data_IF_245781554625
#
_entry.id   IF_245781554625
#
_cell.length_a   1.000
_cell.length_b   1.000
_cell.length_c   1.000
_cell.angle_alpha   90.00
_cell.angle_beta   90.00
_cell.angle_gamma   90.00
#
_symmetry.space_group_name_H-M   'P 1'
#
loop_
_entity.id
_entity.type
_entity.pdbx_description
1 polymer ?
#
# COMPACT_ATOMS: atom_id res chain seq x y z
N UNK A 1 4.12 2.29 -13.49
CA UNK A 1 3.25 3.04 -12.09
C UNK A 1 4.33 3.48 -11.33
N UNK A 2 3.79 4.69 -11.12
CA UNK A 2 4.99 5.55 -10.07
C UNK A 2 4.17 5.72 -8.59
N UNK A 3 5.38 5.59 -7.47
CA UNK A 3 4.91 5.71 -6.40
C UNK A 3 4.11 7.07 -6.42
N UNK A 4 3.81 7.14 -5.41
CA UNK A 4 3.35 8.20 -4.76
C UNK A 4 3.90 8.76 -3.02
N UNK A 5 3.43 9.98 -2.75
CA UNK A 5 3.73 10.11 -1.09
C UNK A 5 2.31 9.39 -0.38
N UNK A 6 1.62 8.61 -0.95
CA UNK A 6 0.10 8.06 -0.22
C UNK A 6 0.52 6.54 0.42
N UNK A 7 -0.21 6.07 1.44
CA UNK A 7 -0.29 4.60 1.64
C UNK A 7 -1.89 3.85 2.29
N UNK A 8 -2.03 3.10 2.38
CA UNK A 8 -3.26 2.58 2.47
C UNK A 8 -2.62 1.47 3.55
N UNK A 9 -3.54 2.42 4.43
CA UNK A 9 -3.85 0.94 5.68
C UNK A 9 -4.97 0.55 5.76
N UNK A 10 -4.53 -1.11 6.03
CA UNK A 10 -5.87 -2.16 5.47
C UNK A 10 -6.85 -2.25 6.38
N UNK A 11 -8.32 -1.53 6.38
CA UNK A 11 -8.89 -2.05 7.20
C UNK A 11 -10.22 -3.23 7.16
N UNK A 12 -10.06 -3.78 5.84
CA UNK A 12 -10.70 -4.85 5.80
C UNK A 12 -9.95 -5.79 5.16
N UNK A 13 -9.96 -7.49 5.48
CA UNK A 13 -9.15 -8.25 4.59
C UNK A 13 -9.86 -9.02 4.14
N UNK A 14 -10.06 -9.95 3.24
CA UNK A 14 -10.37 -11.28 3.17
C UNK A 14 -9.01 -12.31 2.92
N UNK A 15 -9.69 -13.63 3.50
CA UNK A 15 -8.83 -14.81 3.24
C UNK A 15 -7.85 -14.82 2.49
N UNK A 16 -8.69 -14.36 1.22
CA UNK A 16 -7.90 -15.03 0.17
C UNK A 16 -6.86 -13.47 -0.14
N UNK A 17 -6.99 -12.29 0.23
CA UNK A 17 -6.39 -11.32 -0.27
C UNK A 17 -5.17 -11.62 0.46
N UNK A 18 -4.25 -10.97 -0.90
CA UNK A 18 -2.95 -10.49 0.23
C UNK A 18 -2.45 -9.18 1.34
N UNK A 19 -3.41 -8.70 1.68
CA UNK A 19 -3.37 -7.83 2.52
C UNK A 19 -4.06 -8.39 3.85
N UNK A 20 -3.40 -7.61 4.64
CA UNK A 20 -3.29 -7.84 6.46
C UNK A 20 -4.44 -6.64 6.91
N UNK A 21 -5.40 -6.54 8.03
CA UNK A 21 -5.64 -6.14 8.59
C UNK A 21 -4.55 -5.33 9.35
N UNK A 22 -4.52 -3.91 9.28
CA UNK A 22 -4.07 -2.73 10.26
C UNK A 22 -2.28 -2.65 9.48
N UNK A 23 -2.19 -3.35 8.64
CA UNK A 23 -1.19 -3.48 7.86
C UNK A 23 -0.86 -2.35 6.90
N UNK A 24 -0.03 -1.56 6.54
CA UNK A 24 0.54 -0.42 5.68
C UNK A 24 0.99 -0.83 4.40
N UNK A 25 0.36 -0.55 3.47
CA UNK A 25 0.93 -0.92 1.97
C UNK A 25 1.20 0.34 1.23
N UNK A 26 2.07 0.35 0.23
CA UNK A 26 1.99 1.77 -0.52
C UNK A 26 1.30 1.92 -1.93
N UNK A 27 1.09 2.79 -2.04
CA UNK A 27 0.19 3.32 -3.13
C UNK A 27 0.73 3.85 -4.56
N UNK A 28 0.07 3.29 -5.46
CA UNK A 28 1.16 3.67 -6.99
C UNK A 28 0.00 4.32 -7.45
N UNK A 29 0.32 5.81 -8.08
CA UNK A 29 -0.54 6.23 -9.01
C UNK A 29 -1.48 5.55 -10.34
N UNK A 30 -2.13 5.68 -9.88
CA UNK A 30 -2.99 5.15 -11.00
C UNK A 30 -4.61 5.95 -11.11
N UNK A 31 -4.35 7.26 -11.86
CA UNK A 31 -6.00 7.93 -11.61
C UNK A 31 -6.97 7.24 -12.16
N UNK A 32 -7.19 6.58 -13.37
CA UNK A 32 -8.03 6.10 -13.67
C UNK A 32 -9.11 4.63 -12.71
N UNK A 33 -7.84 3.96 -11.81
CA UNK A 33 -8.52 3.02 -11.16
C UNK A 33 -9.14 4.12 -9.99
N UNK A 34 -8.37 5.16 -9.53
CA UNK A 34 -9.03 5.49 -8.55
C UNK A 34 -10.00 6.52 -8.73
N UNK A 35 -10.59 6.50 -10.15
CA UNK A 35 -12.00 7.41 -10.59
C UNK A 35 -13.06 5.82 -10.46
N UNK A 36 -12.42 5.46 -10.38
CA UNK A 36 -13.13 3.85 -10.40
C UNK A 36 -13.57 3.25 -9.04
N UNK A 37 -13.26 4.41 -8.16
CA UNK A 37 -13.21 3.83 -6.36
C UNK A 37 -12.29 2.45 -6.69
N UNK A 38 -10.83 2.64 -7.33
CA UNK A 38 -10.25 1.34 -6.74
C UNK A 38 -8.68 1.79 -6.26
N UNK A 39 -8.00 1.09 -5.75
CA UNK A 39 -6.77 1.83 -5.41
C UNK A 39 -5.76 0.69 -5.84
N UNK A 40 -4.71 1.23 -6.52
CA UNK A 40 -3.45 0.26 -6.90
C UNK A 40 -2.05 0.28 -5.64
N UNK A 41 -2.50 -0.80 -4.81
CA UNK A 41 -1.52 -1.19 -3.75
C UNK A 41 -0.52 -1.98 -3.94
N UNK A 42 1.01 -1.96 -3.78
CA UNK A 42 1.72 -3.05 -3.17
C UNK A 42 1.42 -3.93 -2.24
N UNK A 43 0.90 -5.00 -2.54
CA UNK A 43 0.73 -5.94 -1.59
C UNK A 43 1.51 -7.02 -0.72
N UNK A 44 1.16 -8.07 -0.02
CA UNK A 44 2.21 -9.00 0.81
C UNK A 44 2.91 -9.75 -0.85
N UNK A 45 2.17 -9.33 -1.08
CA UNK A 45 3.25 -10.41 -2.56
C UNK A 45 4.66 -9.76 -2.99
N UNK A 46 4.14 -8.60 -3.29
CA UNK A 46 5.22 -7.42 -3.66
C UNK A 46 4.74 -6.99 -5.10
N UNK A 47 3.63 -7.25 -5.13
CA UNK A 47 3.21 -6.75 -6.42
C UNK A 47 2.26 -6.32 -6.03
N UNK A 48 1.57 -5.48 -7.62
CA UNK A 48 0.73 -4.07 -7.48
C UNK A 48 -0.65 -4.81 -7.46
N UNK A 49 -1.59 -4.61 -7.25
CA UNK A 49 -2.89 -5.36 -7.53
C UNK A 49 -4.04 -4.13 -7.47
N UNK A 50 -5.27 -4.16 -7.83
CA UNK A 50 -6.07 -2.90 -7.31
C UNK A 50 -7.21 -3.88 -5.78
N UNK A 51 -7.61 -3.07 -5.27
CA UNK A 51 -8.19 -3.52 -4.25
C UNK A 51 -9.08 -2.08 -4.06
N UNK A 52 -10.65 -2.47 -3.66
CA UNK A 52 -11.83 -1.23 -3.45
C UNK A 52 -10.60 0.15 -2.08
N UNK A 53 -11.11 1.44 -2.95
CA UNK A 53 -10.77 2.43 -2.19
C UNK A 53 -11.36 2.03 -0.64
N UNK A 54 -12.96 1.61 -0.37
CA UNK A 54 -13.48 2.08 0.97
C UNK A 54 -12.42 1.38 1.99
N UNK A 55 -12.10 -0.25 1.08
CA UNK A 55 -11.13 -1.31 2.26
C UNK A 55 -10.27 -0.19 2.93
N UNK A 56 -9.52 1.00 3.05
CA UNK A 56 -7.85 1.53 3.28
C UNK A 56 -8.46 2.76 3.96
N UNK A 57 -7.79 3.13 4.76
CA UNK A 57 -7.68 4.39 5.27
C UNK A 57 -6.01 5.19 4.26
N UNK A 58 -6.40 6.37 3.52
CA UNK A 58 -5.33 6.82 3.06
C UNK A 58 -4.59 7.34 3.96
N UNK A 59 -3.26 7.92 3.35
CA UNK A 59 -2.23 8.62 4.89
C UNK A 59 -1.11 9.38 3.13
N UNK A 60 -1.33 10.52 3.62
CA UNK A 60 -0.26 11.04 2.72
C UNK A 60 1.10 11.53 3.60
N UNK A 61 2.21 11.03 3.08
CA UNK A 61 2.98 11.37 4.43
C UNK A 61 4.03 12.37 3.50
N UNK A 62 5.14 13.23 3.92
CA UNK A 62 5.97 14.58 3.45
C UNK A 62 7.10 12.97 2.83
N UNK A 63 7.21 13.65 1.46
CA UNK A 63 8.28 12.93 0.94
C UNK A 63 9.55 12.41 1.26
N UNK A 64 9.98 12.89 2.29
CA UNK A 64 11.01 12.22 3.09
C UNK A 64 10.69 10.98 3.73
N UNK A 65 9.74 10.99 4.48
CA UNK A 65 8.48 10.14 5.69
C UNK A 65 8.36 8.83 4.39
N UNK A 66 8.11 9.57 3.74
CA UNK A 66 7.23 8.62 2.19
C UNK A 66 8.46 7.63 2.18
N UNK A 67 9.18 8.03 1.73
CA UNK A 67 10.65 7.18 1.26
C UNK A 67 11.18 6.41 2.10
N UNK A 68 11.38 6.87 3.76
CA UNK A 68 11.89 5.93 4.51
C UNK A 68 10.86 4.79 4.65
N UNK A 69 9.48 5.25 4.82
CA UNK A 69 8.34 4.01 5.23
C UNK A 69 8.71 3.33 3.96
N UNK A 70 8.67 3.53 2.60
CA UNK A 70 9.06 2.43 1.44
C UNK A 70 9.92 1.54 1.42
N UNK A 71 11.14 2.34 2.03
CA UNK A 71 12.13 1.00 2.13
C UNK A 71 12.12 0.47 3.46
N UNK A 72 11.69 0.79 4.32
CA UNK A 72 11.34 -0.46 5.45
C UNK A 72 10.48 -1.15 4.70
N UNK A 73 9.49 -0.97 4.45
CA UNK A 73 8.32 -2.19 3.58
C UNK A 73 8.64 -2.95 3.20
N UNK A 74 9.71 -2.55 1.88
CA UNK A 74 10.28 -3.10 1.02
C UNK A 74 11.59 -4.04 1.14
N UNK A 75 12.66 -3.24 2.18
CA UNK A 75 13.67 -4.08 2.80
C UNK A 75 12.96 -5.76 3.58
N UNK A 76 13.73 -6.79 3.41
CA UNK A 76 12.75 -8.05 3.56
C UNK A 76 13.60 -8.06 5.29
N UNK A 77 12.70 -8.35 6.22
CA UNK A 77 13.18 -8.63 7.77
C UNK A 77 13.98 -9.34 7.77
N UNK A 78 15.03 -9.02 7.69
CA UNK A 78 16.18 -10.27 8.19
C UNK A 78 16.23 -10.44 9.48
N UNK A 79 16.40 -10.13 10.05
CA UNK A 79 16.58 -9.99 11.46
C UNK A 79 17.67 -11.04 11.74
N UNK A 80 18.30 -10.31 11.27
CA UNK A 80 18.94 -10.85 12.12
C UNK A 80 19.78 -10.71 13.43
N UNK A 81 19.38 -10.31 13.67
CA UNK A 81 20.04 -10.57 14.62
C UNK A 81 20.33 -10.47 15.31
#
# INVERSE_FOLDING_TARGET
MEHTNRFAICLEADPEDDVELQKVYPVLEDVDAEQDGMLRVIDESGDDYLYETSRFLILTLPAAEARTLRQAIEVPVTNHR
#
